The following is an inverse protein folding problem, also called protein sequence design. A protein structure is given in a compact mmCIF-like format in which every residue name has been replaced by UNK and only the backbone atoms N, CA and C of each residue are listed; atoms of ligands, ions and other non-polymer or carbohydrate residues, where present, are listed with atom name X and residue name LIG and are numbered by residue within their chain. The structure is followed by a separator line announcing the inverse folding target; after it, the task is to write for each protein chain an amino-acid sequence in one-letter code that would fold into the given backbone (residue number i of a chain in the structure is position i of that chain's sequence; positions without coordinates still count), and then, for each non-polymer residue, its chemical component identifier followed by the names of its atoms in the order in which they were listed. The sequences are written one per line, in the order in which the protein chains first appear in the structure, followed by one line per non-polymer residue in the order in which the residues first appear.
data_IF_682210127894
#
_entry.id   IF_682210127894
#
_cell.length_a   1.000
_cell.length_b   1.000
_cell.length_c   1.000
_cell.angle_alpha   90.00
_cell.angle_beta   90.00
_cell.angle_gamma   90.00
#
_symmetry.space_group_name_H-M   'P 1'
#
loop_
_entity.id
_entity.type
_entity.pdbx_description
1 polymer ?
#
# COMPACT_ATOMS: atom_id res chain seq x y z
N UNK A 1 31.02 1.02 -4.13
CA UNK A 1 31.90 -0.24 -3.89
C UNK A 1 32.71 -0.53 -5.62
N UNK A 2 34.04 -0.88 -5.60
CA UNK A 2 35.24 -0.64 -6.43
C UNK A 2 35.61 -1.85 -6.31
N UNK A 3 35.37 -1.99 -7.85
CA UNK A 3 36.20 -2.97 -8.72
C UNK A 3 37.39 -2.76 -9.08
N UNK A 4 37.78 -3.87 -8.41
CA UNK A 4 39.91 -3.77 -9.29
C UNK A 4 40.46 -4.81 -9.91
N UNK A 5 40.35 -4.53 -11.53
CA UNK A 5 40.86 -5.13 -12.12
C UNK A 5 41.98 -5.13 -12.58
N UNK A 6 43.27 -6.48 -12.55
CA UNK A 6 44.12 -6.05 -13.05
C UNK A 6 44.80 -7.17 -13.76
N UNK A 7 45.11 -6.90 -14.77
CA UNK A 7 45.45 -7.87 -16.25
C UNK A 7 47.08 -8.34 -16.01
N UNK A 8 47.47 -9.56 -16.26
CA UNK A 8 49.21 -10.11 -15.76
C UNK A 8 48.95 -11.02 -17.28
N UNK A 9 50.42 -10.68 -17.94
CA UNK A 9 50.45 -11.03 -18.98
C UNK A 9 51.50 -11.90 -18.64
N UNK A 10 51.78 -13.24 -19.36
CA UNK A 10 52.72 -14.50 -18.72
C UNK A 10 54.13 -13.59 -19.62
N UNK A 11 54.11 -13.10 -20.30
CA UNK A 11 55.47 -12.39 -21.23
C UNK A 11 55.82 -11.19 -21.56
N UNK A 12 55.28 -10.06 -20.82
CA UNK A 12 55.35 -8.96 -21.03
C UNK A 12 54.63 -8.13 -19.55
N UNK A 13 55.89 -7.73 -18.86
CA UNK A 13 55.70 -6.68 -17.13
C UNK A 13 54.61 -5.78 -17.53
N UNK A 14 53.63 -6.15 -17.93
CA UNK A 14 52.53 -4.69 -18.10
C UNK A 14 51.67 -4.85 -16.86
N UNK A 15 51.63 -3.68 -15.78
CA UNK A 15 50.99 -3.36 -15.07
C UNK A 15 49.85 -2.97 -15.02
N UNK A 16 48.71 -2.63 -15.85
CA UNK A 16 47.58 -2.50 -16.11
C UNK A 16 46.44 -2.33 -15.01
N UNK A 17 46.66 -1.59 -14.35
CA UNK A 17 45.48 -1.36 -13.09
C UNK A 17 44.60 -0.47 -13.51
N UNK A 18 43.33 -1.24 -13.44
CA UNK A 18 41.76 -0.44 -14.00
C UNK A 18 41.06 -0.34 -12.79
N UNK A 19 40.92 0.53 -12.00
CA UNK A 19 39.73 1.17 -11.17
C UNK A 19 38.05 1.66 -11.77
N UNK A 20 37.09 0.78 -11.47
CA UNK A 20 35.99 1.55 -12.08
C UNK A 20 35.29 1.58 -10.88
N UNK A 21 35.01 2.56 -10.67
CA UNK A 21 33.62 2.53 -9.04
C UNK A 21 32.58 2.42 -10.08
N UNK A 22 31.58 1.57 -9.06
CA UNK A 22 29.83 1.26 -9.24
C UNK A 22 29.15 1.42 -7.59
N UNK A 23 28.17 1.94 -7.97
CA UNK A 23 27.32 1.92 -6.98
C UNK A 23 26.55 0.89 -7.29
N UNK A 24 26.56 0.23 -5.27
CA UNK A 24 25.33 -0.67 -5.18
C UNK A 24 24.48 -0.39 -4.26
N UNK A 25 23.17 -0.23 -4.71
CA UNK A 25 22.39 0.20 -4.03
C UNK A 25 22.06 -1.01 -2.94
N UNK A 26 21.81 -0.80 -1.59
CA UNK A 26 21.91 -1.97 -0.47
C UNK A 26 19.64 -1.61 -0.64
N UNK A 27 19.29 -2.72 0.00
CA UNK A 27 17.89 -3.13 0.10
C UNK A 27 17.50 -1.81 1.02
N UNK A 28 16.55 -1.46 0.66
CA UNK A 28 15.88 -0.38 1.41
C UNK A 28 14.70 -0.66 1.77
N UNK A 29 14.82 -0.78 3.45
CA UNK A 29 13.22 -0.88 3.93
C UNK A 29 12.10 -0.39 3.77
N UNK A 30 11.42 -0.81 2.79
CA UNK A 30 10.33 0.23 2.39
C UNK A 30 9.47 1.17 3.90
N UNK A 31 9.15 0.36 4.77
CA UNK A 31 8.78 0.45 6.12
C UNK A 31 9.01 1.57 6.73
N UNK A 32 10.48 1.66 6.77
CA UNK A 32 11.26 2.89 7.46
C UNK A 32 10.99 4.13 6.39
N UNK A 33 10.92 4.11 5.16
CA UNK A 33 10.36 5.49 4.89
C UNK A 33 9.11 6.19 4.92
N UNK A 34 8.01 5.43 5.86
CA UNK A 34 6.83 5.88 5.68
C UNK A 34 6.68 5.86 7.32
N UNK A 35 6.91 7.41 7.92
CA UNK A 35 6.14 7.60 9.26
C UNK A 35 4.76 7.99 8.87
N UNK A 36 3.84 6.93 8.50
CA UNK A 36 2.46 7.35 8.67
C UNK A 36 1.94 7.36 9.99
N UNK A 37 0.55 7.58 10.23
CA UNK A 37 0.38 7.70 11.99
C UNK A 37 -0.56 6.43 11.49
N UNK A 38 -0.30 5.60 12.89
CA UNK A 38 -1.02 4.29 13.02
C UNK A 38 -1.15 4.14 14.28
N UNK A 39 -2.22 3.40 14.90
CA UNK A 39 -3.31 2.72 13.94
C UNK A 39 -4.36 3.69 13.05
N UNK A 40 -4.83 2.84 12.57
CA UNK A 40 -5.61 3.94 11.14
C UNK A 40 -6.88 3.08 11.89
N UNK A 41 -7.99 4.23 12.27
CA UNK A 41 -9.71 3.65 12.41
C UNK A 41 -10.50 4.77 11.60
N UNK A 42 -11.33 4.06 11.04
CA UNK A 42 -12.44 4.45 10.29
C UNK A 42 -13.81 4.37 11.14
N UNK A 43 -14.42 5.44 11.03
CA UNK A 43 -16.17 4.90 11.63
C UNK A 43 -17.29 5.01 10.42
N UNK A 44 -17.67 4.93 10.18
CA UNK A 44 -18.95 4.73 8.86
C UNK A 44 -19.94 4.91 9.77
N UNK A 45 -21.32 5.91 9.67
CA UNK A 45 -22.50 5.76 10.66
C UNK A 45 -23.34 5.70 9.17
N UNK A 46 -24.24 4.95 9.64
CA UNK A 46 -25.85 5.70 8.79
C UNK A 46 -26.39 6.04 9.54
N UNK A 47 -27.00 7.38 9.30
CA UNK A 47 -28.07 7.72 9.44
C UNK A 47 -29.85 7.52 8.43
N UNK A 48 -30.14 6.74 8.95
CA UNK A 48 -31.90 6.54 8.50
C UNK A 48 -32.59 8.08 8.72
N UNK A 49 -32.69 9.02 7.57
CA UNK A 49 -33.49 9.83 7.57
C UNK A 49 -34.57 9.53 6.87
N UNK A 50 -35.85 9.48 6.85
CA UNK A 50 -36.62 10.74 7.67
C UNK A 50 -37.28 9.94 9.38
N UNK A 51 -36.88 8.41 9.32
CA UNK A 51 -37.84 8.09 10.76
C UNK A 51 -36.47 7.66 11.52
N UNK A 52 -37.10 8.14 12.84
CA UNK A 52 -35.75 8.21 14.10
C UNK A 52 -35.70 6.65 14.31
N UNK A 53 -35.37 5.74 13.58
CA UNK A 53 -35.27 3.91 13.52
C UNK A 53 -33.65 3.91 14.19
N UNK A 54 -33.02 4.42 14.86
CA UNK A 54 -31.78 4.39 15.08
C UNK A 54 -30.60 4.58 13.91
N UNK A 55 -29.34 4.20 14.71
CA UNK A 55 -28.25 4.05 13.51
C UNK A 55 -27.45 2.82 13.70
N UNK A 56 -26.84 2.72 12.23
CA UNK A 56 -25.80 1.46 12.53
C UNK A 56 -24.65 2.23 12.42
N UNK A 57 -23.99 2.36 13.33
CA UNK A 57 -22.06 2.52 13.16
C UNK A 57 -21.18 1.00 12.85
N UNK A 58 -20.19 1.26 11.84
CA UNK A 58 -19.42 0.09 11.71
C UNK A 58 -18.10 0.86 11.69
N UNK A 59 -17.60 0.46 12.90
CA UNK A 59 -15.83 0.77 13.04
C UNK A 59 -14.61 -0.10 12.60
N UNK A 60 -13.65 0.60 11.91
CA UNK A 60 -12.61 -1.04 11.36
C UNK A 60 -11.96 -0.02 12.17
N UNK A 61 -10.35 -1.00 12.56
CA UNK A 61 -9.57 -0.72 12.97
C UNK A 61 -8.27 -1.35 12.04
N UNK A 62 -7.26 -1.12 11.80
CA UNK A 62 -6.23 -1.43 11.32
C UNK A 62 -4.70 -1.00 12.14
N UNK A 63 -3.79 -2.03 12.14
CA UNK A 63 -3.25 -1.77 13.58
C UNK A 63 -1.56 -1.35 12.47
N UNK A 64 -1.86 -1.17 11.14
CA UNK A 64 -0.57 -0.74 10.73
C UNK A 64 -1.01 0.02 9.24
N UNK A 65 -0.55 1.14 9.11
CA UNK A 65 -1.09 2.18 7.71
C UNK A 65 -0.54 1.63 6.62
N UNK A 66 1.03 0.54 6.20
CA UNK A 66 1.97 0.44 5.44
C UNK A 66 1.53 -0.96 5.29
N UNK A 67 1.81 -1.84 4.40
CA UNK A 67 1.91 -3.22 3.95
C UNK A 67 2.69 -3.29 2.96
N UNK A 68 3.45 -4.94 3.20
CA UNK A 68 4.47 -5.01 1.82
C UNK A 68 3.48 -6.12 1.73
N UNK A 69 3.59 -6.50 -0.54
CA UNK A 69 2.95 -7.10 -1.05
C UNK A 69 2.98 -8.68 -0.39
N UNK A 70 1.97 -9.58 -0.51
CA UNK A 70 2.00 -10.35 0.15
C UNK A 70 1.94 -10.38 1.87
N UNK A 71 1.73 -9.45 2.52
CA UNK A 71 1.76 -9.46 4.14
C UNK A 71 0.52 -9.69 4.20
N UNK A 72 -0.29 -10.12 5.61
CA UNK A 72 -1.83 -10.20 6.02
C UNK A 72 -2.08 -9.21 6.59
N UNK A 73 -3.21 -8.64 6.50
CA UNK A 73 -3.66 -7.83 6.77
C UNK A 73 -5.07 -7.85 7.87
N UNK A 74 -4.21 -7.92 9.33
CA UNK A 74 -5.37 -7.63 10.32
C UNK A 74 -6.18 -6.44 10.42
N UNK A 75 -7.71 -7.08 10.24
CA UNK A 75 -8.63 -5.92 10.17
C UNK A 75 -9.58 -6.23 11.81
N UNK A 76 -9.69 -5.11 12.61
CA UNK A 76 -10.58 -5.32 13.82
C UNK A 76 -11.66 -4.61 13.44
N UNK A 77 -13.28 -5.22 13.52
CA UNK A 77 -14.42 -4.63 12.85
C UNK A 77 -14.85 -4.75 14.06
N UNK A 78 -15.70 -3.59 14.71
CA UNK A 78 -16.74 -3.49 15.89
C UNK A 78 -18.17 -2.54 14.65
N UNK A 79 -19.10 -3.70 14.67
CA UNK A 79 -20.47 -3.26 14.88
C UNK A 79 -21.42 -2.86 15.72
N UNK A 80 -21.95 -1.54 15.93
CA UNK A 80 -23.02 -1.00 17.21
C UNK A 80 -24.18 -1.02 15.91
N UNK A 81 -25.50 -1.66 16.44
CA UNK A 81 -27.16 -1.63 15.51
C UNK A 81 -27.60 -1.42 16.47
N UNK A 82 -28.05 0.03 16.74
CA UNK A 82 -29.26 1.11 17.17
C UNK A 82 -30.41 0.28 16.36
N UNK A 83 -30.61 -0.21 15.27
CA UNK A 83 -31.99 -0.13 14.47
C UNK A 83 -32.92 -1.49 15.20
N UNK A 84 -33.70 -1.78 14.77
CA UNK A 84 -34.22 -2.77 15.40
C UNK A 84 -34.35 -4.33 14.14
N UNK A 85 -33.28 -3.49 13.05
CA UNK A 85 -33.35 -4.38 11.59
C UNK A 85 -31.59 -5.28 12.01
N UNK A 86 -32.06 -6.58 11.66
CA UNK A 86 -31.09 -7.75 12.18
C UNK A 86 -29.88 -7.32 10.11
N UNK A 87 -28.79 -7.75 11.18
CA UNK A 87 -27.78 -7.06 9.95
C UNK A 87 -27.68 -8.55 9.67
N UNK A 88 -27.22 -8.58 8.27
CA UNK A 88 -27.27 -10.14 7.83
C UNK A 88 -25.81 -10.81 7.41
N UNK A 89 -25.20 -9.54 7.35
CA UNK A 89 -23.58 -10.31 7.01
C UNK A 89 -22.59 -8.93 6.69
N UNK A 90 -21.71 -9.00 7.36
CA UNK A 90 -20.61 -7.78 7.03
C UNK A 90 -19.64 -8.22 5.91
N UNK A 91 -19.05 -7.42 4.87
CA UNK A 91 -18.41 -8.14 3.70
C UNK A 91 -16.69 -6.68 3.88
N UNK A 92 -16.14 -7.44 3.81
CA UNK A 92 -14.49 -6.69 3.70
C UNK A 92 -14.11 -6.73 2.81
N UNK A 93 -14.15 -5.83 2.06
CA UNK A 93 -12.95 -5.85 0.51
C UNK A 93 -11.68 -4.80 0.51
N UNK A 94 -11.31 -5.70 -0.20
CA UNK A 94 -9.77 -4.82 -0.81
C UNK A 94 -9.70 -3.71 -1.83
N UNK A 95 -9.87 -2.74 -1.80
CA UNK A 95 -10.49 -1.53 -2.77
C UNK A 95 -8.98 -1.17 -3.14
N UNK A 96 -9.13 -0.96 -4.82
CA UNK A 96 -7.32 0.13 -5.24
C UNK A 96 -8.10 0.85 -6.00
N UNK A 97 -7.90 2.16 -6.00
CA UNK A 97 -7.98 2.90 -7.19
C UNK A 97 -6.97 3.81 -7.88
N UNK A 98 -6.77 3.39 -9.16
CA UNK A 98 -5.62 4.10 -9.40
C UNK A 98 -6.12 5.50 -10.56
N UNK A 99 -5.31 6.24 -10.58
CA UNK A 99 -5.56 7.60 -11.13
C UNK A 99 -4.60 7.86 -12.38
N UNK A 100 -5.08 7.91 -13.44
CA UNK A 100 -4.05 8.21 -14.65
C UNK A 100 -4.37 9.31 -15.04
N UNK A 101 -3.65 10.54 -15.58
CA UNK A 101 -3.39 11.49 -16.35
C UNK A 101 -3.22 11.17 -17.74
N UNK A 102 -4.07 11.08 -18.40
CA UNK A 102 -4.11 11.06 -19.98
C UNK A 102 -3.86 12.42 -20.77
N UNK A 103 -2.81 12.26 -21.39
CA UNK A 103 -2.83 13.63 -22.58
C UNK A 103 -3.82 13.50 -23.59
N UNK A 104 -4.99 13.96 -23.65
CA UNK A 104 -6.01 13.59 -24.74
C UNK A 104 -6.49 15.49 -24.27
N UNK A 105 -6.83 15.76 -25.61
CA UNK A 105 -7.64 17.15 -25.65
C UNK A 105 -9.16 17.47 -24.64
N UNK A 106 -9.64 16.38 -23.80
CA UNK A 106 -10.76 16.18 -23.01
C UNK A 106 -9.97 15.22 -21.59
N UNK A 107 -10.05 16.06 -20.61
CA UNK A 107 -9.70 15.55 -19.47
C UNK A 107 -10.63 15.00 -18.54
N UNK A 108 -10.80 13.39 -18.87
CA UNK A 108 -11.60 12.61 -18.08
C UNK A 108 -10.78 11.75 -17.06
N UNK A 109 -11.48 12.01 -15.87
CA UNK A 109 -10.59 11.37 -14.57
C UNK A 109 -11.16 10.14 -14.88
N UNK A 110 -10.40 8.85 -14.72
CA UNK A 110 -11.60 7.45 -15.30
C UNK A 110 -10.97 7.00 -13.76
N UNK A 111 -11.56 6.61 -13.20
CA UNK A 111 -11.25 6.26 -11.76
C UNK A 111 -11.57 4.53 -12.24
N UNK A 112 -10.65 3.99 -11.91
CA UNK A 112 -11.02 1.93 -12.07
C UNK A 112 -10.60 1.58 -10.69
N UNK A 113 -12.01 0.98 -10.65
CA UNK A 113 -11.93 0.28 -9.13
C UNK A 113 -11.93 -1.08 -9.37
N UNK A 114 -10.89 -1.90 -9.07
CA UNK A 114 -10.60 -2.98 -9.16
C UNK A 114 -11.19 -3.93 -7.65
N UNK A 115 -11.92 -4.80 -7.68
CA UNK A 115 -12.50 -5.37 -6.59
C UNK A 115 -11.82 -6.79 -6.32
N UNK A 116 -10.78 -6.60 -5.65
CA UNK A 116 -9.95 -8.01 -5.49
C UNK A 116 -10.97 -9.11 -4.79
N UNK A 117 -11.98 -9.84 -5.48
CA UNK A 117 -12.28 -10.96 -4.83
C UNK A 117 -11.41 -11.99 -4.51
N UNK A 118 -11.43 -12.73 -3.13
CA UNK A 118 -10.71 -13.80 -2.57
C UNK A 118 -11.16 -14.91 -3.02
#
# INVERSE_FOLDING_TARGET
YICKVKVIRPFIPCKIKVKKEFKVHRPVDLRELWTIPSPVTQTRETRFFPLKKGSISITGSIGQSCYLPGEIIHIEASASNKTPRTIKYIKVNLVKSTTYIAQSRRTSELLITDEMDN
#
